data_IF_400183009753
#
_entry.id   IF_400183009753
#
_cell.length_a   1.000
_cell.length_b   1.000
_cell.length_c   1.000
_cell.angle_alpha   90.00
_cell.angle_beta   90.00
_cell.angle_gamma   90.00
#
_symmetry.space_group_name_H-M   'P 1'
#
loop_
_entity.id
_entity.type
_entity.pdbx_description
1 polymer ?
#
# COMPACT_ATOMS: atom_id res chain seq x y z
N UNK A 1 -103.83 2.41 -14.27
CA UNK A 1 -103.74 1.49 -13.10
C UNK A 1 -103.00 -0.15 -13.17
N UNK A 2 -102.17 -0.59 -13.84
CA UNK A 2 -101.94 -2.21 -14.04
C UNK A 2 -100.43 -2.54 -13.24
N UNK A 3 -100.33 -3.08 -12.16
CA UNK A 3 -99.10 -3.38 -11.49
C UNK A 3 -98.16 -3.86 -12.03
N UNK A 4 -96.85 -3.64 -12.35
CA UNK A 4 -95.42 -4.43 -12.70
C UNK A 4 -95.47 -5.31 -11.65
N UNK A 5 -95.50 -6.52 -11.97
CA UNK A 5 -95.34 -8.07 -11.33
C UNK A 5 -93.43 -8.46 -11.20
N UNK A 6 -92.84 -9.00 -10.39
CA UNK A 6 -91.15 -8.83 -9.95
C UNK A 6 -91.02 -10.08 -10.45
N UNK A 7 -90.08 -10.69 -10.90
CA UNK A 7 -89.37 -12.04 -11.28
C UNK A 7 -88.07 -11.58 -10.84
N UNK A 8 -87.38 -12.35 -9.94
CA UNK A 8 -86.41 -12.70 -9.36
C UNK A 8 -85.86 -13.86 -10.03
N UNK A 9 -84.81 -13.41 -11.02
CA UNK A 9 -83.39 -14.25 -11.63
C UNK A 9 -82.65 -15.06 -10.65
N UNK A 10 -82.12 -16.30 -10.76
CA UNK A 10 -81.34 -16.88 -10.08
C UNK A 10 -80.09 -17.04 -11.01
N UNK A 11 -78.95 -16.54 -10.08
CA UNK A 11 -77.63 -16.63 -11.34
C UNK A 11 -77.37 -18.21 -12.14
N UNK A 12 -76.82 -17.91 -13.04
CA UNK A 12 -76.28 -19.87 -13.48
C UNK A 12 -74.62 -19.58 -13.33
N UNK A 13 -74.28 -20.56 -12.39
CA UNK A 13 -72.71 -20.38 -12.16
C UNK A 13 -72.04 -21.14 -13.49
N UNK A 14 -71.47 -20.51 -14.58
CA UNK A 14 -70.49 -20.74 -15.20
C UNK A 14 -69.24 -21.12 -14.76
N UNK A 15 -68.97 -22.48 -15.05
CA UNK A 15 -67.17 -22.75 -14.55
C UNK A 15 -66.37 -22.48 -15.57
N UNK A 16 -65.55 -21.73 -15.95
CA UNK A 16 -64.43 -21.32 -16.44
C UNK A 16 -63.02 -21.79 -16.51
N UNK A 17 -62.57 -22.75 -17.33
CA UNK A 17 -61.38 -23.41 -17.43
C UNK A 17 -60.89 -22.30 -17.61
N UNK A 18 -58.85 -22.48 -16.82
CA UNK A 18 -58.29 -21.58 -17.07
C UNK A 18 -57.28 -21.84 -18.39
N UNK A 19 -57.46 -20.79 -19.26
CA UNK A 19 -56.42 -21.27 -20.49
C UNK A 19 -54.80 -21.68 -20.19
N UNK A 20 -53.95 -22.46 -20.18
CA UNK A 20 -52.63 -22.46 -20.27
C UNK A 20 -52.08 -21.87 -21.27
N UNK A 21 -51.43 -20.78 -21.23
CA UNK A 21 -50.92 -20.07 -22.09
C UNK A 21 -49.31 -20.86 -21.46
N UNK A 22 -48.53 -21.70 -22.83
CA UNK A 22 -47.06 -21.95 -22.86
C UNK A 22 -45.86 -20.76 -23.19
N UNK A 23 -45.62 -20.42 -22.52
CA UNK A 23 -44.45 -19.45 -22.80
C UNK A 23 -43.34 -19.90 -23.26
N UNK A 24 -42.78 -19.88 -24.20
CA UNK A 24 -41.42 -20.46 -24.79
C UNK A 24 -40.21 -19.12 -24.40
N UNK A 25 -39.73 -19.80 -23.72
CA UNK A 25 -38.64 -18.85 -22.75
C UNK A 25 -37.10 -19.31 -23.49
N UNK A 26 -37.32 -18.05 -24.53
CA UNK A 26 -35.89 -18.19 -25.26
C UNK A 26 -35.17 -17.83 -24.73
N UNK A 27 -33.74 -18.67 -23.71
CA UNK A 27 -32.89 -18.72 -23.50
C UNK A 27 -31.68 -18.26 -24.24
N UNK A 28 -31.73 -16.58 -23.88
CA UNK A 28 -30.18 -16.00 -24.59
C UNK A 28 -29.52 -16.16 -23.66
N UNK A 29 -28.14 -17.24 -23.61
CA UNK A 29 -27.16 -17.52 -23.11
C UNK A 29 -25.71 -15.96 -23.29
N UNK A 30 -26.21 -15.18 -22.86
CA UNK A 30 -25.36 -13.71 -23.02
C UNK A 30 -23.89 -14.74 -22.10
N UNK A 31 -23.03 -15.44 -23.03
CA UNK A 31 -21.93 -15.16 -22.77
C UNK A 31 -21.32 -14.25 -22.06
N UNK A 32 -20.72 -14.40 -20.86
CA UNK A 32 -20.10 -13.01 -20.03
C UNK A 32 -18.82 -12.89 -21.37
N UNK A 33 -18.89 -11.85 -21.45
CA UNK A 33 -18.10 -10.98 -22.48
C UNK A 33 -16.99 -11.00 -21.45
N UNK A 34 -15.65 -11.10 -20.84
CA UNK A 34 -14.92 -10.69 -20.43
C UNK A 34 -14.39 -9.90 -20.31
N UNK A 35 -14.85 -8.59 -20.10
CA UNK A 35 -14.15 -6.89 -20.53
C UNK A 35 -12.98 -7.22 -20.42
N UNK A 36 -12.03 -6.99 -20.82
CA UNK A 36 -10.36 -6.87 -20.81
C UNK A 36 -10.53 -5.41 -20.01
N UNK A 37 -10.05 -5.66 -19.16
CA UNK A 37 -9.59 -4.21 -17.89
C UNK A 37 -8.94 -2.90 -19.01
N UNK A 38 -9.49 -2.07 -19.26
CA UNK A 38 -9.30 -0.97 -19.86
C UNK A 38 -8.21 -0.27 -19.22
N UNK A 39 -7.13 -0.13 -19.02
CA UNK A 39 -6.41 1.02 -18.49
C UNK A 39 -6.95 2.42 -18.60
N UNK A 40 -6.95 3.29 -17.34
CA UNK A 40 -7.15 4.35 -17.48
C UNK A 40 -5.98 5.67 -17.77
N UNK A 41 -5.03 4.95 -17.96
CA UNK A 41 -4.17 6.02 -18.52
C UNK A 41 -4.35 6.11 -20.23
N UNK A 42 -4.77 7.01 -20.32
CA UNK A 42 -5.34 7.63 -22.06
C UNK A 42 -4.24 8.02 -22.42
N UNK A 43 -4.00 7.98 -24.19
CA UNK A 43 -3.25 8.35 -24.83
C UNK A 43 -4.15 9.87 -24.93
N UNK A 44 -4.66 10.53 -24.53
CA UNK A 44 -5.11 12.09 -24.51
C UNK A 44 -4.17 12.75 -23.18
N UNK A 45 -3.39 11.99 -22.38
CA UNK A 45 -2.71 12.76 -21.50
C UNK A 45 -1.20 12.73 -22.58
N UNK A 46 -0.97 12.21 -23.65
CA UNK A 46 0.34 12.21 -24.27
C UNK A 46 0.20 13.79 -24.84
N UNK A 47 -0.73 14.64 -24.88
CA UNK A 47 -0.98 15.76 -25.53
C UNK A 47 -0.63 16.81 -24.46
N UNK A 48 0.12 17.95 -24.95
CA UNK A 48 0.18 18.88 -23.48
C UNK A 48 -0.65 19.85 -22.99
N UNK A 49 -1.43 19.52 -22.19
CA UNK A 49 -2.62 20.42 -21.71
C UNK A 49 -1.98 21.86 -20.69
N UNK A 50 -2.53 22.92 -21.40
CA UNK A 50 -2.17 24.03 -20.63
C UNK A 50 -2.96 24.23 -19.11
N UNK A 51 -1.21 24.03 -18.47
CA UNK A 51 -1.86 24.13 -16.81
C UNK A 51 -1.90 26.07 -16.82
N UNK A 52 -3.08 26.34 -16.42
CA UNK A 52 -3.48 27.73 -15.68
C UNK A 52 -3.00 26.71 -14.16
N UNK A 53 -2.17 27.64 -13.60
CA UNK A 53 -1.75 26.84 -12.58
C UNK A 53 0.07 27.05 -11.94
N UNK A 54 0.26 26.79 -10.78
CA UNK A 54 1.31 26.79 -10.05
C UNK A 54 2.59 26.52 -10.27
N UNK A 55 3.02 25.23 -11.36
CA UNK A 55 4.22 24.99 -11.78
C UNK A 55 4.31 25.53 -13.19
N UNK A 56 4.33 26.41 -14.09
CA UNK A 56 4.35 27.07 -15.27
C UNK A 56 4.68 26.20 -16.38
N UNK A 57 4.42 24.93 -16.59
CA UNK A 57 4.91 23.38 -16.91
C UNK A 57 3.62 22.73 -18.02
N UNK A 58 3.46 22.44 -18.98
CA UNK A 58 2.47 22.04 -19.73
C UNK A 58 2.23 20.45 -18.50
N UNK A 59 0.99 20.19 -18.70
CA UNK A 59 0.43 18.96 -17.90
C UNK A 59 0.60 17.84 -18.58
N UNK A 60 1.27 16.78 -18.92
CA UNK A 60 1.64 15.97 -19.95
C UNK A 60 2.74 14.64 -19.25
N UNK A 61 2.01 13.37 -19.60
CA UNK A 61 2.55 12.17 -19.35
C UNK A 61 3.04 11.28 -20.93
N UNK A 62 4.18 10.69 -20.80
CA UNK A 62 4.04 9.04 -21.58
C UNK A 62 3.07 8.30 -21.36
N UNK A 63 2.29 8.05 -21.66
CA UNK A 63 1.25 6.84 -21.25
C UNK A 63 1.92 4.91 -20.96
N UNK A 64 3.45 4.93 -21.47
CA UNK A 64 3.94 3.87 -21.31
C UNK A 64 4.55 4.20 -19.64
N UNK A 65 5.26 4.93 -19.92
CA UNK A 65 5.37 5.70 -18.10
C UNK A 65 4.49 5.63 -17.12
N UNK A 66 3.43 6.16 -17.38
CA UNK A 66 2.18 6.34 -16.63
C UNK A 66 1.64 4.75 -16.38
N UNK A 67 1.79 3.68 -17.04
CA UNK A 67 1.45 2.19 -17.08
C UNK A 67 1.91 1.80 -15.79
N UNK A 68 3.15 2.22 -16.10
CA UNK A 68 4.44 1.43 -15.15
C UNK A 68 4.72 1.89 -13.92
N UNK A 69 4.10 3.07 -14.04
CA UNK A 69 3.85 3.58 -12.23
C UNK A 69 2.37 3.28 -11.71
N UNK A 70 1.32 3.34 -12.58
CA UNK A 70 0.33 2.69 -12.46
C UNK A 70 0.56 1.40 -11.43
N UNK A 71 1.02 0.31 -12.13
CA UNK A 71 1.03 -1.12 -12.12
C UNK A 71 1.55 -0.93 -10.70
N UNK A 72 2.75 -0.32 -10.58
CA UNK A 72 4.24 -0.35 -9.62
C UNK A 72 3.60 0.19 -7.97
N UNK A 73 3.87 -1.04 -7.20
CA UNK A 73 2.89 -0.39 -5.37
C UNK A 73 3.43 1.11 -5.14
N UNK A 74 4.78 0.75 -5.40
CA UNK A 74 5.63 2.18 -5.13
C UNK A 74 7.00 1.86 -5.53
N UNK A 75 7.68 3.43 -5.85
CA UNK A 75 8.72 3.42 -6.86
C UNK A 75 10.06 2.49 -6.67
N UNK A 76 9.87 2.15 -5.65
CA UNK A 76 10.82 1.00 -5.31
C UNK A 76 10.20 -0.49 -4.63
N UNK A 77 9.61 -1.17 -4.72
CA UNK A 77 8.72 -1.94 -4.71
C UNK A 77 7.70 -2.17 -5.86
N UNK A 78 7.77 -3.12 -7.04
CA UNK A 78 6.33 -3.62 -7.57
C UNK A 78 5.56 -4.55 -6.51
N UNK A 79 5.45 -5.16 -5.65
CA UNK A 79 4.08 -6.10 -4.99
C UNK A 79 3.96 -5.51 -3.68
N UNK A 80 2.65 -5.54 -3.45
CA UNK A 80 2.27 -5.75 -2.14
C UNK A 80 2.99 -6.22 -0.58
N UNK A 81 2.72 -5.49 0.66
CA UNK A 81 3.62 -6.29 2.01
C UNK A 81 2.57 -6.35 2.66
N UNK A 82 0.99 -6.70 2.59
CA UNK A 82 0.20 -6.98 3.20
C UNK A 82 -1.07 -7.42 3.15
N UNK A 83 -1.41 -9.02 3.50
CA UNK A 83 -2.56 -9.53 3.19
C UNK A 83 -3.62 -8.59 2.56
N UNK A 84 -4.03 -7.86 3.05
CA UNK A 84 -5.16 -7.16 3.03
C UNK A 84 -5.32 -5.80 1.87
N UNK A 85 -4.12 -5.74 1.29
CA UNK A 85 -3.52 -4.63 0.63
C UNK A 85 -3.63 -4.51 -0.71
N UNK A 86 -4.97 -3.70 -1.31
CA UNK A 86 -5.18 -4.07 -2.89
C UNK A 86 -3.91 -4.06 -3.61
N UNK A 87 -3.46 -4.29 -5.04
CA UNK A 87 -2.35 -4.06 -5.89
C UNK A 87 -2.47 -3.07 -6.05
N UNK A 88 -2.18 -2.01 -6.35
CA UNK A 88 -2.64 -0.61 -7.23
C UNK A 88 -2.97 -0.82 -8.62
N UNK A 89 -2.19 -1.66 -9.78
CA UNK A 89 -2.99 -1.95 -10.57
C UNK A 89 -4.47 -2.46 -10.89
N UNK A 90 -5.25 -2.84 -9.68
CA UNK A 90 -6.78 -2.94 -9.44
C UNK A 90 -7.14 -2.00 -8.72
N UNK A 91 -5.99 -0.94 -7.71
CA UNK A 91 -6.87 -0.17 -6.95
C UNK A 91 -7.25 1.56 -7.99
N UNK A 92 -6.15 1.46 -8.73
CA UNK A 92 -6.27 2.72 -9.58
C UNK A 92 -6.69 2.35 -10.83
N UNK A 93 -8.27 2.31 -11.19
CA UNK A 93 -9.16 1.73 -11.85
C UNK A 93 -10.38 2.55 -11.75
N UNK A 94 -11.12 3.16 -13.28
CA UNK A 94 -12.22 3.55 -13.20
C UNK A 94 -12.31 5.03 -13.68
N UNK A 95 -13.39 5.56 -13.84
CA UNK A 95 -13.45 7.17 -14.12
C UNK A 95 -13.03 8.00 -13.33
N UNK A 96 -12.64 7.63 -12.14
CA UNK A 96 -11.86 8.76 -11.73
C UNK A 96 -10.30 8.99 -12.52
N UNK A 97 -9.97 8.24 -12.73
CA UNK A 97 -8.43 7.91 -13.29
C UNK A 97 -7.88 8.28 -14.41
N UNK A 98 -9.20 8.55 -15.64
CA UNK A 98 -9.44 8.80 -16.71
C UNK A 98 -8.53 9.71 -17.19
N UNK A 99 -8.51 10.92 -16.83
CA UNK A 99 -7.81 12.11 -16.91
C UNK A 99 -7.19 12.84 -16.00
N UNK A 100 -6.81 11.52 -15.55
CA UNK A 100 -5.97 12.24 -14.48
C UNK A 100 -4.31 12.10 -14.79
N UNK A 101 -3.44 12.59 -14.47
CA UNK A 101 -1.92 12.54 -14.72
C UNK A 101 -1.14 11.53 -13.81
N UNK A 102 -0.84 10.42 -14.11
CA UNK A 102 -0.85 9.00 -13.01
C UNK A 102 1.04 9.62 -12.38
N UNK A 103 1.60 9.87 -13.24
CA UNK A 103 3.07 10.11 -12.75
C UNK A 103 3.08 11.73 -11.06
N UNK A 104 2.28 12.22 -11.15
CA UNK A 104 1.75 13.40 -10.04
C UNK A 104 0.36 13.15 -9.13
N UNK A 105 0.53 11.76 -9.08
CA UNK A 105 -0.59 11.09 -8.23
C UNK A 105 0.45 10.77 -7.01
N UNK A 106 0.46 11.30 -5.85
CA UNK A 106 1.02 10.44 -4.67
C UNK A 106 1.84 9.15 -4.63
N UNK A 107 2.99 9.08 -5.01
CA UNK A 107 3.78 8.01 -4.81
C UNK A 107 5.01 7.26 -3.95
N UNK A 108 4.77 7.48 -2.64
CA UNK A 108 5.54 7.33 -2.01
C UNK A 108 6.63 5.86 -1.74
N UNK A 109 7.93 6.19 -1.57
CA UNK A 109 8.89 5.12 -1.44
C UNK A 109 7.76 3.91 -0.16
N UNK A 110 7.85 3.00 -0.65
CA UNK A 110 8.03 1.31 0.04
C UNK A 110 8.67 1.85 1.44
N UNK A 111 8.82 1.45 2.84
CA UNK A 111 9.75 1.95 3.97
C UNK A 111 10.24 0.30 4.33
N UNK A 112 9.33 -0.95 3.58
CA UNK A 112 9.97 -2.00 3.84
C UNK A 112 11.43 -2.14 3.15
N UNK A 113 11.34 -1.71 2.13
CA UNK A 113 12.21 -1.29 1.22
C UNK A 113 13.64 -1.01 1.60
N UNK A 114 13.01 0.40 2.60
CA UNK A 114 14.35 1.47 3.36
C UNK A 114 14.69 1.20 4.46
N UNK A 115 13.70 0.01 5.08
CA UNK A 115 14.38 -0.27 6.52
C UNK A 115 15.35 -1.66 6.23
N UNK A 116 15.05 -2.51 5.25
CA UNK A 116 16.22 -3.51 4.97
C UNK A 116 17.56 -3.29 4.27
N UNK A 117 17.53 -2.06 3.84
CA UNK A 117 18.98 -1.07 3.55
C UNK A 117 20.20 -0.98 4.67
N UNK A 118 19.31 -0.71 6.33
CA UNK A 118 19.34 -0.45 7.02
C UNK A 118 20.86 -1.54 7.91
N UNK A 119 22.08 -0.98 7.79
CA UNK A 119 22.91 -2.15 8.68
C UNK A 119 22.33 -2.73 9.88
N UNK A 120 22.82 -3.58 10.39
CA UNK A 120 22.85 -4.38 11.47
C UNK A 120 23.27 -3.28 12.79
N UNK A 121 23.05 -3.41 13.83
CA UNK A 121 24.21 -2.52 14.66
C UNK A 121 24.48 -3.51 15.88
N UNK A 122 26.23 -3.19 15.68
CA UNK A 122 26.26 -4.56 16.83
C UNK A 122 26.67 -3.95 18.20
N UNK A 123 26.31 -4.65 18.98
CA UNK A 123 26.51 -4.21 20.43
C UNK A 123 27.16 -5.54 21.23
N UNK A 124 27.82 -5.18 22.34
CA UNK A 124 28.08 -6.15 23.02
C UNK A 124 27.40 -6.65 24.03
N UNK A 125 26.43 -5.55 24.59
CA UNK A 125 25.31 -5.81 25.78
C UNK A 125 24.59 -7.03 25.32
N UNK A 126 23.72 -7.46 26.22
CA UNK A 126 22.78 -8.29 26.02
C UNK A 126 21.31 -8.01 25.84
N UNK A 127 21.47 -6.57 25.97
CA UNK A 127 19.97 -5.55 26.11
C UNK A 127 20.53 -4.02 25.75
N UNK A 128 19.67 -3.81 24.50
CA UNK A 128 19.82 -2.40 23.86
C UNK A 128 18.63 -1.81 24.41
N UNK A 129 18.50 -0.25 24.43
CA UNK A 129 17.90 0.31 24.84
C UNK A 129 17.74 1.42 23.49
N UNK A 130 16.52 1.44 22.91
CA UNK A 130 16.14 2.14 21.49
C UNK A 130 14.84 3.47 21.78
N UNK A 131 15.35 4.17 21.27
CA UNK A 131 14.13 5.36 21.31
C UNK A 131 14.24 5.90 20.02
N UNK A 132 14.66 5.53 18.85
CA UNK A 132 14.37 6.20 17.77
C UNK A 132 15.43 7.65 17.38
N UNK A 133 16.08 8.40 18.10
CA UNK A 133 16.73 8.70 17.93
C UNK A 133 16.00 10.39 18.25
N UNK A 134 16.53 11.68 18.67
CA UNK A 134 16.09 12.88 19.18
C UNK A 134 15.57 12.72 20.06
N UNK A 135 15.35 11.90 21.50
CA UNK A 135 14.89 11.66 22.64
C UNK A 135 14.26 12.16 22.13
N UNK A 136 12.55 12.87 22.47
CA UNK A 136 11.18 13.67 22.82
C UNK A 136 10.95 12.90 21.36
N UNK A 137 11.66 13.47 20.45
CA UNK A 137 11.24 12.95 19.09
C UNK A 137 10.90 11.58 18.21
N UNK A 138 11.73 10.73 19.31
CA UNK A 138 11.46 9.86 18.36
C UNK A 138 9.96 8.71 19.18
N UNK A 139 10.58 7.40 19.11
CA UNK A 139 9.16 6.74 20.08
C UNK A 139 9.74 6.43 21.62
N UNK A 140 8.59 5.86 22.17
CA UNK A 140 8.76 5.33 23.65
C UNK A 140 10.12 5.15 23.56
N UNK A 141 10.59 4.73 24.71
CA UNK A 141 11.83 3.80 24.95
C UNK A 141 11.57 2.74 24.98
N UNK A 142 12.45 1.52 24.56
CA UNK A 142 12.07 0.19 24.50
C UNK A 142 13.76 -0.25 24.50
N UNK A 143 13.45 -1.85 25.42
CA UNK A 143 14.64 -2.11 25.66
C UNK A 143 14.74 -3.87 24.87
N UNK A 144 15.38 -3.51 23.95
CA UNK A 144 15.33 -4.81 23.27
C UNK A 144 16.40 -6.38 23.36
N UNK A 145 16.31 -7.09 23.57
CA UNK A 145 17.12 -8.25 24.07
C UNK A 145 17.77 -9.07 22.88
N UNK A 146 19.22 -9.02 22.33
CA UNK A 146 20.09 -9.56 21.80
C UNK A 146 20.91 -10.48 21.83
N UNK A 147 20.83 -11.30 23.28
CA UNK A 147 20.92 -12.45 23.72
C UNK A 147 21.22 -13.77 23.04
N UNK A 148 20.12 -13.78 21.98
CA UNK A 148 19.70 -14.82 20.63
C UNK A 148 20.75 -14.54 19.73
N UNK A 149 21.15 -15.69 19.07
CA UNK A 149 22.07 -15.54 17.50
C UNK A 149 21.23 -15.09 16.40
N UNK A 150 20.12 -14.50 16.60
CA UNK A 150 19.45 -13.55 15.74
C UNK A 150 19.68 -12.22 15.52
N UNK A 151 19.45 -11.89 14.58
CA UNK A 151 19.14 -10.23 14.00
C UNK A 151 17.68 -9.83 14.76
N UNK A 152 18.10 -9.13 16.44
CA UNK A 152 17.09 -8.15 16.65
C UNK A 152 16.35 -6.67 16.56
N UNK A 153 15.20 -6.62 16.01
CA UNK A 153 14.94 -5.70 15.42
C UNK A 153 13.90 -4.51 16.54
N UNK A 154 13.82 -3.17 16.44
CA UNK A 154 13.70 -2.36 17.31
C UNK A 154 11.35 -2.28 16.66
N UNK A 155 10.86 -2.46 17.50
CA UNK A 155 9.38 -2.51 17.37
C UNK A 155 9.10 -1.48 16.71
N UNK A 156 9.51 -0.46 16.92
CA UNK A 156 8.97 0.88 16.35
C UNK A 156 9.78 1.50 14.97
N UNK A 157 11.11 1.33 15.04
CA UNK A 157 11.97 2.13 13.99
C UNK A 157 12.25 0.84 13.38
N UNK A 158 12.28 -0.20 13.40
CA UNK A 158 12.41 -1.61 12.88
C UNK A 158 14.00 -1.93 12.42
N UNK A 159 14.78 -0.65 12.98
CA UNK A 159 16.32 -1.09 13.36
C UNK A 159 17.07 -2.10 13.65
N UNK A 160 17.55 -2.97 13.19
CA UNK A 160 18.02 -4.19 13.36
C UNK A 160 19.45 -3.88 14.46
N UNK A 161 19.32 -4.87 15.16
CA UNK A 161 20.56 -4.84 16.23
C UNK A 161 20.81 -6.30 16.62
N UNK A 162 22.54 -6.58 16.65
CA UNK A 162 22.81 -7.97 17.32
C UNK A 162 23.84 -7.59 18.23
N UNK A 163 23.90 -9.27 18.67
CA UNK A 163 25.23 -9.15 19.83
C UNK A 163 26.76 -9.43 19.04
N UNK A 164 27.35 -9.01 19.22
CA UNK A 164 28.91 -9.22 18.59
C UNK A 164 29.21 -10.34 18.71
N UNK A 165 28.95 -11.13 19.96
CA UNK A 165 29.21 -12.52 20.35
C UNK A 165 29.01 -13.39 19.32
N UNK A 166 27.45 -13.22 18.61
CA UNK A 166 26.87 -13.84 17.33
C UNK A 166 27.64 -13.84 16.34
N UNK A 167 28.65 -12.85 15.90
CA UNK A 167 28.53 -12.60 14.58
C UNK A 167 29.00 -13.41 13.91
N UNK A 168 29.96 -14.32 14.31
CA UNK A 168 30.26 -15.28 13.20
C UNK A 168 29.42 -16.14 12.90
N UNK A 169 28.12 -16.22 13.89
CA UNK A 169 27.04 -17.59 13.28
C UNK A 169 26.34 -16.74 11.90
N UNK A 170 25.89 -15.53 12.67
CA UNK A 170 25.18 -14.42 11.38
C UNK A 170 26.01 -14.54 10.37
N UNK A 171 27.38 -13.95 10.18
CA UNK A 171 28.14 -14.75 8.69
C UNK A 171 28.18 -15.88 7.98
N UNK A 172 28.21 -16.84 9.29
CA UNK A 172 27.74 -18.09 8.29
C UNK A 172 26.62 -18.47 7.82
N UNK A 173 25.41 -17.64 7.84
CA UNK A 173 24.55 -18.02 7.15
C UNK A 173 24.27 -17.34 6.20
N UNK A 174 23.82 -18.45 5.02
CA UNK A 174 23.54 -18.20 3.75
C UNK A 174 23.22 -16.71 3.28
N UNK A 175 21.84 -16.58 4.09
CA UNK A 175 20.84 -15.19 3.88
C UNK A 175 20.63 -14.77 5.10
N UNK A 176 20.93 -13.24 5.21
CA UNK A 176 20.54 -12.28 6.11
C UNK A 176 19.05 -11.93 5.98
N UNK A 177 18.38 -10.93 6.70
CA UNK A 177 17.34 -10.32 6.13
C UNK A 177 17.67 -8.54 6.57
N UNK A 178 18.51 -8.56 6.52
CA UNK A 178 19.47 -6.86 7.16
C UNK A 178 20.89 -7.20 6.37
N UNK A 179 21.61 -5.92 6.03
CA UNK A 179 22.96 -5.99 5.71
C UNK A 179 24.01 -6.33 6.81
N UNK A 180 24.87 -6.82 7.07
CA UNK A 180 25.29 -6.89 8.39
C UNK A 180 27.11 -5.82 8.51
N UNK A 181 27.02 -5.08 7.20
CA UNK A 181 27.68 -3.77 7.02
C UNK A 181 27.42 -2.89 6.67
N UNK A 182 27.88 -1.73 6.99
CA UNK A 182 27.14 -0.66 6.04
C UNK A 182 27.61 -0.51 4.55
N UNK A 183 26.45 -0.33 3.53
CA UNK A 183 26.68 -0.82 2.15
C UNK A 183 26.72 0.74 1.23
N UNK A 184 26.60 2.06 2.28
CA UNK A 184 26.77 3.32 1.69
C UNK A 184 25.53 3.95 0.81
N UNK A 185 24.47 3.40 0.90
CA UNK A 185 23.15 3.18 0.39
C UNK A 185 22.60 4.68 1.10
N UNK A 186 22.45 5.33 0.38
CA UNK A 186 21.45 6.44 0.59
C UNK A 186 20.01 6.90 1.48
N UNK A 187 19.73 6.07 1.68
CA UNK A 187 18.68 5.78 2.60
C UNK A 187 19.08 5.36 3.95
N UNK A 188 20.40 4.81 4.09
CA UNK A 188 21.36 4.67 5.50
C UNK A 188 21.23 5.44 6.05
N UNK A 189 20.58 5.27 7.27
CA UNK A 189 20.75 6.06 8.65
C UNK A 189 22.55 6.27 9.02
N UNK A 190 22.71 7.01 9.28
CA UNK A 190 24.25 7.40 10.03
C UNK A 190 24.08 6.59 11.45
N UNK A 191 24.89 5.90 11.51
CA UNK A 191 25.12 5.41 13.26
C UNK A 191 25.67 6.55 13.77
N UNK A 192 24.86 7.36 14.39
CA UNK A 192 25.75 8.77 14.70
C UNK A 192 26.18 9.07 15.57
N UNK A 193 26.22 10.80 16.00
CA UNK A 193 27.68 10.56 17.14
C UNK A 193 27.04 11.09 18.37
N UNK A 194 27.46 10.76 19.51
CA UNK A 194 26.87 9.94 21.06
C UNK A 194 26.95 11.29 21.39
N UNK A 195 26.50 12.37 20.99
CA UNK A 195 26.43 13.87 21.70
C UNK A 195 25.14 14.01 21.60
N UNK A 196 24.38 13.87 23.08
CA UNK A 196 23.31 13.90 23.84
C UNK A 196 22.78 12.50 24.53
N UNK A 197 22.79 13.35 26.23
CA UNK A 197 21.84 12.31 27.23
C UNK A 197 20.66 12.38 26.69
N UNK A 198 20.09 11.47 25.56
CA UNK A 198 18.48 11.12 26.22
C UNK A 198 18.58 10.03 26.71
N UNK A 199 19.85 9.06 27.34
CA UNK A 199 20.00 7.81 28.22
C UNK A 199 19.75 6.64 27.59
N UNK A 200 19.34 6.55 25.75
CA UNK A 200 19.60 5.57 25.29
C UNK A 200 20.83 5.03 25.25
N UNK A 201 20.80 4.21 24.78
CA UNK A 201 22.37 3.37 24.15
C UNK A 201 22.82 3.57 22.80
N UNK A 202 21.62 4.16 21.86
CA UNK A 202 21.53 4.58 20.47
C UNK A 202 22.30 5.84 19.90
N UNK A 203 23.36 6.02 19.73
CA UNK A 203 23.36 7.19 18.69
C UNK A 203 22.32 8.30 18.06
N UNK A 204 22.97 9.19 18.14
CA UNK A 204 21.61 10.16 17.59
C UNK A 204 21.27 10.18 15.90
N UNK A 205 20.23 9.80 15.63
CA UNK A 205 19.60 9.27 14.09
C UNK A 205 19.55 10.60 13.54
N UNK A 206 20.91 11.34 12.75
CA UNK A 206 20.41 12.30 11.75
C UNK A 206 21.00 12.20 10.45
N UNK A 207 20.47 12.05 9.15
CA UNK A 207 21.42 12.05 8.11
C UNK A 207 22.56 13.29 8.20
N UNK A 208 22.37 13.85 8.70
CA UNK A 208 23.67 15.26 8.84
C UNK A 208 24.51 15.27 10.46
N UNK A 209 24.26 14.33 10.69
CA UNK A 209 24.91 14.09 12.37
C UNK A 209 24.79 15.53 12.99
N UNK A 210 23.80 16.78 12.41
CA UNK A 210 23.07 17.67 13.24
C UNK A 210 22.21 17.04 14.85
N UNK A 211 21.90 18.13 15.15
CA UNK A 211 21.15 17.79 16.72
C UNK A 211 19.68 17.74 16.19
N UNK A 212 19.28 18.50 15.67
CA UNK A 212 17.69 18.80 15.47
C UNK A 212 17.37 18.81 13.99
N UNK A 213 17.15 18.23 12.88
CA UNK A 213 16.80 18.32 11.53
C UNK A 213 15.27 17.17 11.26
N UNK A 214 14.29 18.40 11.45
CA UNK A 214 13.30 17.62 11.14
C UNK A 214 13.44 17.12 8.98
N UNK A 215 12.95 15.44 9.17
CA UNK A 215 12.51 15.11 7.92
C UNK A 215 11.79 15.85 7.48
#
# INVERSE_FOLDING_TARGET
MLPRSSRRLLPVLARQQPASTTFLARSYSVLPTEKTPVSPVSSTNALPTSSAGSHDRALQENPEDGEALRVQQSPNRATTWSRNQQPRDKAMVGPRFEQTIIKDQPQPYAAINLIHKQPVRWTDKKVVSCDGGGGPLGHPRIFINTDKPKICWCTYCGVPYANTHHRKHLESLPINTYPLYPTGDAAELPQGDVSGSTGSTEPLQSNTGNKLEQR
#
